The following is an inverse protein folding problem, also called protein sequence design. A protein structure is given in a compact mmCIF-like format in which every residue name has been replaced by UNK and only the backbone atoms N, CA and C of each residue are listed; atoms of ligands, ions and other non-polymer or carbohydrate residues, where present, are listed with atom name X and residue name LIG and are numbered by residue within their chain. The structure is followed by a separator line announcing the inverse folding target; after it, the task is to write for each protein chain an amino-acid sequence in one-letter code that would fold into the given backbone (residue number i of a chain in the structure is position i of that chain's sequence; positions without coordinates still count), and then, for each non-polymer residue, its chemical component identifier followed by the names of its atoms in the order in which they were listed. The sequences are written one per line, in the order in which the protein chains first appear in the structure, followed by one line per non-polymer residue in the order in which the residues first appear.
data_IF_371441755212
#
_entry.id   IF_371441755212
#
_cell.length_a   1.000
_cell.length_b   1.000
_cell.length_c   1.000
_cell.angle_alpha   90.00
_cell.angle_beta   90.00
_cell.angle_gamma   90.00
#
_symmetry.space_group_name_H-M   'P 1'
#
loop_
_entity.id
_entity.type
_entity.pdbx_description
1 polymer ?
#
# COMPACT_ATOMS: atom_id res chain seq x y z
N UNK A 1 -67.47 -37.78 -11.44
CA UNK A 1 -66.63 -36.54 -10.35
C UNK A 1 -65.40 -37.06 -11.68
N UNK A 2 -64.88 -35.64 -12.18
CA UNK A 2 -64.13 -35.44 -12.91
C UNK A 2 -63.01 -34.86 -12.01
N UNK A 3 -61.69 -35.77 -12.18
CA UNK A 3 -60.16 -35.30 -11.12
C UNK A 3 -59.52 -33.97 -12.69
N UNK A 4 -59.90 -33.25 -12.74
CA UNK A 4 -59.02 -31.79 -13.53
C UNK A 4 -57.70 -32.03 -12.83
N UNK A 5 -56.96 -32.26 -14.17
CA UNK A 5 -55.38 -32.20 -13.89
C UNK A 5 -55.18 -30.62 -13.32
N UNK A 6 -53.94 -30.52 -12.15
CA UNK A 6 -53.36 -29.76 -12.02
C UNK A 6 -52.71 -29.14 -12.80
N UNK A 7 -52.81 -27.89 -14.10
CA UNK A 7 -51.97 -27.21 -14.28
C UNK A 7 -50.97 -26.31 -13.65
N UNK A 8 -50.03 -26.91 -13.77
CA UNK A 8 -48.51 -26.72 -13.34
C UNK A 8 -48.22 -24.88 -13.72
N UNK A 9 -48.33 -24.10 -13.29
CA UNK A 9 -47.87 -22.87 -13.34
C UNK A 9 -46.50 -22.68 -13.41
N UNK A 10 -45.87 -22.47 -14.56
CA UNK A 10 -44.38 -22.45 -14.89
C UNK A 10 -43.72 -21.60 -13.99
N UNK A 11 -43.34 -21.92 -13.13
CA UNK A 11 -42.18 -21.27 -11.89
C UNK A 11 -41.33 -20.05 -12.67
N UNK A 12 -41.14 -18.81 -13.35
CA UNK A 12 -40.03 -17.91 -13.89
C UNK A 12 -39.03 -17.90 -12.90
N UNK A 13 -38.29 -18.75 -12.67
CA UNK A 13 -36.73 -18.26 -11.68
C UNK A 13 -36.13 -17.28 -12.28
N UNK A 14 -36.39 -16.28 -11.97
CA UNK A 14 -35.89 -15.15 -12.07
C UNK A 14 -34.25 -15.02 -10.93
N UNK A 15 -33.44 -16.30 -11.55
CA UNK A 15 -31.74 -16.15 -10.80
C UNK A 15 -31.26 -15.40 -12.14
N UNK A 16 -31.10 -14.02 -11.54
CA UNK A 16 -30.61 -13.19 -12.29
C UNK A 16 -29.24 -13.64 -12.11
N UNK A 17 -28.39 -14.43 -13.38
CA UNK A 17 -26.96 -15.45 -13.14
C UNK A 17 -25.98 -14.14 -13.00
N UNK A 18 -25.40 -14.01 -12.14
CA UNK A 18 -24.03 -13.29 -11.71
C UNK A 18 -23.37 -13.48 -11.93
N UNK A 19 -22.84 -14.94 -13.32
CA UNK A 19 -21.92 -15.59 -13.92
C UNK A 19 -21.51 -14.61 -15.05
N UNK A 20 -21.87 -13.28 -14.74
CA UNK A 20 -21.27 -12.13 -16.08
C UNK A 20 -20.98 -10.53 -15.33
N UNK A 21 -21.34 -10.44 -13.71
CA UNK A 21 -20.42 -9.57 -13.58
C UNK A 21 -19.06 -10.09 -13.19
N UNK A 22 -18.28 -9.07 -13.93
CA UNK A 22 -16.79 -8.49 -13.76
C UNK A 22 -17.18 -7.78 -12.59
N UNK A 23 -17.04 -8.00 -11.63
CA UNK A 23 -16.45 -7.60 -10.02
C UNK A 23 -15.62 -6.67 -10.18
N UNK A 24 -15.81 -5.01 -10.44
CA UNK A 24 -14.89 -4.00 -10.94
C UNK A 24 -13.68 -4.19 -9.78
N UNK A 25 -12.71 -5.07 -11.02
CA UNK A 25 -11.73 -5.57 -10.18
C UNK A 25 -10.76 -4.06 -9.86
N UNK A 26 -10.33 -3.85 -8.16
CA UNK A 26 -10.32 -2.66 -7.89
C UNK A 26 -8.75 -2.47 -8.05
N UNK A 27 -8.83 -1.66 -8.75
CA UNK A 27 -7.24 -1.53 -9.81
C UNK A 27 -6.30 -1.13 -8.26
N UNK A 28 -5.09 -2.47 -8.02
CA UNK A 28 -4.08 -2.31 -6.98
C UNK A 28 -3.36 -1.15 -7.70
N UNK A 29 -2.92 -0.32 -6.70
CA UNK A 29 -1.76 0.66 -6.95
C UNK A 29 -0.53 -0.28 -7.26
N UNK A 30 -0.30 0.66 -8.35
CA UNK A 30 1.17 0.39 -9.44
C UNK A 30 2.49 0.46 -8.01
N UNK A 31 3.30 -0.78 -8.45
CA UNK A 31 4.32 -0.99 -7.54
C UNK A 31 5.04 0.47 -7.06
N UNK A 32 5.12 1.37 -8.64
CA UNK A 32 5.71 2.84 -8.40
C UNK A 32 5.07 3.85 -7.40
N UNK A 33 3.36 3.56 -7.67
CA UNK A 33 2.29 4.61 -6.83
C UNK A 33 3.05 4.18 -5.26
N UNK A 34 2.99 3.02 -4.95
CA UNK A 34 3.74 1.90 -3.99
C UNK A 34 5.05 2.83 -3.49
N UNK A 35 5.71 2.32 -3.74
CA UNK A 35 7.30 3.02 -3.66
C UNK A 35 7.21 4.67 -3.72
N UNK A 36 6.43 5.52 -4.80
CA UNK A 36 6.54 6.81 -4.34
C UNK A 36 5.71 7.08 -2.62
N UNK A 37 4.56 6.43 -2.29
CA UNK A 37 4.00 6.76 -1.12
C UNK A 37 4.74 6.27 0.30
N UNK A 38 5.73 4.96 -0.27
CA UNK A 38 6.68 4.54 0.93
C UNK A 38 8.05 5.87 0.84
N UNK A 39 8.04 6.52 -0.08
CA UNK A 39 9.25 7.45 -0.14
C UNK A 39 8.81 8.80 0.27
N UNK A 40 7.10 9.13 0.66
CA UNK A 40 6.98 9.79 0.67
C UNK A 40 6.41 10.13 2.66
N UNK A 41 6.11 9.06 3.13
CA UNK A 41 5.95 8.73 4.55
C UNK A 41 8.07 8.99 5.17
N UNK A 42 8.97 7.92 4.12
CA UNK A 42 10.50 8.33 4.59
C UNK A 42 10.80 9.56 4.80
N UNK A 43 9.71 11.02 3.74
CA UNK A 43 10.32 12.06 3.66
C UNK A 43 9.37 12.82 5.03
N UNK A 44 8.32 12.54 5.53
CA UNK A 44 7.11 12.70 6.43
C UNK A 44 7.95 12.35 7.94
N UNK A 45 9.12 11.51 7.97
CA UNK A 45 9.74 10.80 9.31
C UNK A 45 10.81 11.50 9.71
N UNK A 46 11.26 12.00 8.52
CA UNK A 46 12.73 13.08 8.53
C UNK A 46 12.18 14.24 8.28
N UNK A 47 11.53 15.30 8.25
CA UNK A 47 10.80 16.48 8.64
C UNK A 47 10.01 16.48 10.03
N UNK A 48 9.58 15.55 10.49
CA UNK A 48 8.75 15.16 12.07
C UNK A 48 10.44 15.07 12.94
N UNK A 49 11.13 14.21 12.49
CA UNK A 49 12.75 14.11 13.52
C UNK A 49 13.56 16.02 13.43
N UNK A 50 13.62 16.29 12.14
CA UNK A 50 13.89 17.62 12.63
C UNK A 50 13.30 18.64 12.83
N UNK A 51 11.61 18.44 12.77
CA UNK A 51 10.75 19.78 13.50
C UNK A 51 10.71 19.55 15.25
N UNK A 52 11.27 18.26 15.90
CA UNK A 52 11.02 17.45 17.04
C UNK A 52 12.51 18.54 17.68
N UNK A 53 13.56 18.01 16.99
CA UNK A 53 15.04 18.47 17.07
C UNK A 53 14.84 19.59 17.44
N UNK A 54 14.22 20.63 16.09
CA UNK A 54 14.57 21.76 16.04
C UNK A 54 13.54 22.25 17.52
N UNK A 55 12.67 22.08 17.87
CA UNK A 55 11.66 22.52 18.93
C UNK A 55 12.34 22.03 20.20
N UNK A 56 13.33 20.88 20.39
CA UNK A 56 13.98 20.48 21.46
C UNK A 56 15.42 21.75 21.74
N UNK A 57 15.66 22.23 20.64
CA UNK A 57 16.51 23.13 20.65
C UNK A 57 16.21 24.40 21.44
N UNK A 58 14.91 24.64 20.96
CA UNK A 58 14.55 26.22 21.13
C UNK A 58 13.63 25.77 22.80
N UNK A 59 13.92 24.35 23.81
CA UNK A 59 13.81 24.23 24.82
C UNK A 59 11.86 24.12 25.07
N UNK A 60 11.26 23.77 23.67
CA UNK A 60 10.30 23.98 23.62
C UNK A 60 9.20 22.38 24.08
N UNK A 61 10.50 21.23 23.96
CA UNK A 61 10.24 20.03 24.19
C UNK A 61 10.92 19.59 25.78
N UNK A 62 9.72 19.14 26.74
CA UNK A 62 10.49 18.35 27.96
C UNK A 62 10.94 16.78 27.42
N UNK A 63 10.20 16.43 26.99
CA UNK A 63 10.05 15.03 26.58
C UNK A 63 11.28 14.58 25.23
N UNK A 64 12.75 14.42 25.64
CA UNK A 64 13.66 14.36 24.83
C UNK A 64 13.76 13.01 24.79
N UNK A 65 12.75 11.95 24.76
CA UNK A 65 12.73 10.49 24.44
C UNK A 65 11.91 10.14 23.02
N UNK A 66 11.01 11.25 22.83
CA UNK A 66 10.76 12.23 21.50
C UNK A 66 10.95 12.17 20.48
N UNK A 67 12.17 13.01 20.74
CA UNK A 67 13.00 13.14 19.87
C UNK A 67 13.93 12.67 19.53
N UNK A 68 14.31 11.48 20.07
CA UNK A 68 15.48 10.23 20.32
C UNK A 68 14.63 9.44 19.12
N UNK A 69 13.47 8.85 19.36
CA UNK A 69 12.54 8.11 18.58
C UNK A 69 12.31 8.42 17.37
N UNK A 70 11.90 9.76 17.57
CA UNK A 70 11.95 10.01 16.22
C UNK A 70 13.32 10.06 14.82
N UNK A 71 14.12 10.57 15.49
CA UNK A 71 15.38 10.32 14.84
C UNK A 71 15.63 9.26 14.28
N UNK A 72 15.87 8.20 15.37
CA UNK A 72 15.57 6.76 15.24
C UNK A 72 15.37 5.84 13.88
N UNK A 73 13.34 6.50 13.95
CA UNK A 73 12.40 5.61 13.13
C UNK A 73 13.03 6.27 11.69
N UNK A 74 13.39 8.18 11.45
CA UNK A 74 14.16 8.59 10.15
C UNK A 74 15.17 7.50 9.91
N UNK A 75 15.98 7.82 10.69
CA UNK A 75 17.40 6.94 10.08
C UNK A 75 17.32 5.24 9.59
N UNK A 76 16.54 4.61 10.46
CA UNK A 76 16.13 3.35 9.95
C UNK A 76 15.46 3.26 8.55
N UNK A 77 14.53 4.26 8.01
CA UNK A 77 13.37 4.60 7.41
C UNK A 77 15.12 4.89 5.92
N UNK A 78 15.37 5.46 6.42
CA UNK A 78 15.99 6.15 5.08
C UNK A 78 17.37 4.82 4.83
N UNK A 79 17.90 4.01 5.86
CA UNK A 79 18.58 2.99 5.72
C UNK A 79 18.01 2.21 5.02
N UNK A 80 16.54 1.82 5.05
CA UNK A 80 15.78 0.51 4.43
C UNK A 80 16.03 1.03 2.70
N UNK A 81 15.61 2.47 2.76
CA UNK A 81 15.48 3.44 1.95
C UNK A 81 16.50 2.94 0.70
N UNK A 82 17.48 3.38 1.01
CA UNK A 82 19.12 3.02 0.75
C UNK A 82 19.43 1.60 0.25
N UNK A 83 19.02 0.44 0.55
CA UNK A 83 19.06 -0.75 0.63
C UNK A 83 18.36 -0.87 -0.65
N UNK A 84 16.81 -1.11 -0.66
CA UNK A 84 15.81 -1.16 -1.73
C UNK A 84 16.66 -0.53 -2.87
N UNK A 85 16.97 0.89 -2.99
CA UNK A 85 17.34 1.87 -3.35
C UNK A 85 18.67 0.92 -4.55
N UNK A 86 19.56 0.27 -3.85
CA UNK A 86 20.62 -0.61 -4.44
C UNK A 86 20.14 -1.71 -4.90
N UNK A 87 18.99 -2.62 -4.23
CA UNK A 87 18.85 -3.45 -4.68
C UNK A 87 18.06 -3.83 -6.19
N UNK A 88 17.34 -2.76 -5.99
CA UNK A 88 16.69 -2.12 -7.89
C UNK A 88 17.85 -1.89 -8.41
N UNK A 89 18.49 -0.77 -8.31
CA UNK A 89 19.65 -1.05 -9.18
C UNK A 89 20.65 -2.18 -9.50
N UNK A 90 21.41 -2.98 -8.70
CA UNK A 90 21.78 -4.76 -8.73
C UNK A 90 21.42 -5.08 -9.70
N UNK A 91 19.64 -5.22 -9.71
CA UNK A 91 18.94 -5.53 -10.15
C UNK A 91 18.39 -5.54 -11.88
N UNK A 92 18.48 -3.93 -12.21
CA UNK A 92 18.75 -3.95 -13.66
C UNK A 92 19.53 -4.18 -13.53
N UNK A 93 21.11 -4.13 -13.73
CA UNK A 93 22.56 -4.17 -13.75
C UNK A 93 22.23 -5.40 -14.10
N UNK A 94 21.85 -6.53 -13.32
CA UNK A 94 21.54 -8.14 -13.77
C UNK A 94 21.24 -8.68 -14.90
N UNK A 95 19.77 -7.85 -15.07
CA UNK A 95 18.96 -8.39 -16.04
C UNK A 95 20.13 -7.61 -17.52
N UNK A 96 20.95 -6.39 -17.34
CA UNK A 96 21.49 -5.71 -18.55
C UNK A 96 22.52 -6.88 -18.93
N UNK A 97 23.08 -7.70 -18.29
CA UNK A 97 24.41 -8.54 -17.96
C UNK A 97 23.82 -10.08 -18.83
N UNK A 98 22.17 -10.44 -18.43
CA UNK A 98 22.38 -11.49 -18.96
C UNK A 98 21.67 -11.51 -20.74
N UNK A 99 21.81 -10.35 -21.59
CA UNK A 99 22.03 -10.38 -22.75
C UNK A 99 22.99 -10.09 -23.30
N UNK A 100 23.87 -10.59 -23.34
CA UNK A 100 25.49 -11.19 -23.62
C UNK A 100 25.59 -12.29 -24.48
#
# INVERSE_FOLDING_TARGET
MEIEALQMTPVKMQAESHLGEEQPQQALPTFGEYLKDALGEVNALQKESERLGAALAAGQVEDISQVVIAAEKADIAVQLTLAVRNKAVEAYQEIMRMQV
#
